data_IF_369710675392
#
_entry.id   IF_369710675392
#
_cell.length_a   1.000
_cell.length_b   1.000
_cell.length_c   1.000
_cell.angle_alpha   90.00
_cell.angle_beta   90.00
_cell.angle_gamma   90.00
#
_symmetry.space_group_name_H-M   'P 1'
#
loop_
_entity.id
_entity.type
_entity.pdbx_description
1 polymer ?
#
# COMPACT_ATOMS: atom_id res chain seq x y z
N UNK A 1 20.17 1.51 -9.17
CA UNK A 1 18.88 2.28 -8.80
C UNK A 1 17.65 1.51 -9.25
N UNK A 2 16.99 1.13 -8.87
CA UNK A 2 15.74 -0.12 -8.71
C UNK A 2 14.62 1.14 -8.87
N UNK A 3 13.73 1.19 -10.07
CA UNK A 3 12.87 1.85 -10.28
C UNK A 3 11.61 0.94 -10.05
N UNK A 4 11.17 1.53 -8.39
CA UNK A 4 10.03 1.18 -8.52
C UNK A 4 8.74 1.06 -9.50
N UNK A 5 8.58 1.61 -10.30
CA UNK A 5 7.49 1.76 -11.57
C UNK A 5 7.52 0.38 -12.24
N UNK A 6 8.46 0.01 -12.06
CA UNK A 6 8.97 -1.39 -13.22
C UNK A 6 8.22 -2.69 -12.99
N UNK A 7 8.15 -2.81 -11.27
CA UNK A 7 7.45 -3.82 -10.51
C UNK A 7 5.64 -3.73 -10.30
N UNK A 8 5.30 -2.81 -10.38
CA UNK A 8 3.37 -2.84 -10.66
C UNK A 8 3.43 -2.32 -9.30
N UNK A 9 4.25 -1.57 -8.24
CA UNK A 9 3.74 -1.70 -6.90
C UNK A 9 3.06 -0.20 -6.65
N UNK A 10 2.26 0.45 -6.31
CA UNK A 10 1.45 1.56 -5.72
C UNK A 10 1.25 1.65 -4.28
N UNK A 11 1.18 0.57 -3.38
CA UNK A 11 1.22 0.85 -2.23
C UNK A 11 1.78 0.41 -1.28
N UNK A 12 2.07 0.41 0.01
CA UNK A 12 2.80 0.22 1.57
C UNK A 12 1.67 -0.52 2.18
N UNK A 13 1.71 -1.67 2.59
CA UNK A 13 0.49 -2.42 3.43
C UNK A 13 2.07 -2.68 4.77
N UNK A 14 1.20 -1.68 6.00
CA UNK A 14 1.99 -2.20 7.31
C UNK A 14 1.03 -2.78 8.29
N UNK A 15 1.51 -4.26 8.80
CA UNK A 15 1.46 -4.79 9.69
C UNK A 15 2.07 -4.76 10.84
N UNK A 16 1.03 -4.64 12.02
CA UNK A 16 1.19 -4.68 13.77
C UNK A 16 1.18 -6.43 14.01
N UNK A 17 2.39 -7.02 14.07
CA UNK A 17 2.55 -8.59 14.57
C UNK A 17 1.87 -8.37 16.30
N UNK A 18 1.40 -9.22 16.95
CA UNK A 18 1.02 -9.51 18.06
C UNK A 18 2.45 -9.66 19.18
N UNK A 19 3.67 -10.20 18.28
CA UNK A 19 4.60 -10.16 19.42
C UNK A 19 5.52 -8.89 19.46
N UNK A 20 4.91 -7.78 18.39
CA UNK A 20 5.42 -6.15 18.64
C UNK A 20 5.87 -5.97 17.35
N UNK A 21 6.17 -6.58 16.26
CA UNK A 21 7.19 -6.49 15.05
C UNK A 21 6.10 -6.37 14.26
N UNK A 22 7.11 -5.17 13.48
CA UNK A 22 6.18 -4.30 12.08
C UNK A 22 6.43 -5.22 11.03
N UNK A 23 5.37 -5.39 10.34
CA UNK A 23 5.69 -6.04 8.55
C UNK A 23 5.47 -4.96 7.81
N UNK A 24 6.23 -4.94 6.41
CA UNK A 24 6.23 -3.82 5.66
C UNK A 24 6.11 -4.63 3.87
N UNK A 25 5.46 -4.29 3.51
CA UNK A 25 4.60 -5.39 2.45
C UNK A 25 4.58 -4.23 1.29
N UNK A 26 5.28 -4.35 0.20
CA UNK A 26 4.97 -3.15 -1.52
C UNK A 26 3.98 -4.18 -1.83
N UNK A 27 3.10 -3.86 -2.31
CA UNK A 27 1.81 -4.23 -3.06
C UNK A 27 1.32 -3.03 -4.30
N UNK A 28 0.42 -3.93 -5.07
CA UNK A 28 -0.23 -3.43 -6.02
C UNK A 28 -1.61 -4.14 -5.33
N UNK A 29 -1.80 -2.60 -5.64
CA UNK A 29 -3.86 -2.35 -4.92
C UNK A 29 -4.30 -1.61 -6.33
N UNK A 30 -5.73 -2.41 -6.64
CA UNK A 30 -6.55 -1.64 -6.88
C UNK A 30 -6.75 0.18 -6.85
N UNK A 31 -6.73 0.87 -7.70
CA UNK A 31 -6.55 2.51 -7.06
C UNK A 31 -8.96 2.88 -7.36
N UNK A 32 -9.20 2.35 -7.36
CA UNK A 32 -10.29 2.63 -7.52
C UNK A 32 -11.19 1.85 -6.63
N UNK A 33 -10.76 1.00 -6.05
CA UNK A 33 -11.22 0.32 -4.66
C UNK A 33 -10.14 0.35 -3.37
N UNK A 34 -9.58 1.18 -2.95
CA UNK A 34 -8.80 1.00 -1.35
C UNK A 34 -9.47 0.03 -0.43
N UNK A 35 -8.82 -0.44 0.28
CA UNK A 35 -9.76 -0.75 1.51
C UNK A 35 -9.95 0.81 2.52
N UNK A 36 -10.83 0.35 3.28
CA UNK A 36 -11.53 1.66 3.79
C UNK A 36 -10.58 2.16 5.08
N UNK A 37 -9.83 1.20 4.84
CA UNK A 37 -8.60 1.87 6.43
C UNK A 37 -7.36 2.40 5.57
N UNK A 38 -7.33 2.86 4.25
CA UNK A 38 -5.83 3.45 4.07
C UNK A 38 -5.76 4.85 4.02
N UNK A 39 -4.60 5.03 4.35
CA UNK A 39 -4.36 6.45 4.92
C UNK A 39 -3.50 7.03 3.19
N UNK A 40 -3.93 8.50 3.26
CA UNK A 40 -3.25 9.25 2.13
C UNK A 40 -3.33 8.58 0.84
N UNK A 41 -4.36 7.94 0.81
CA UNK A 41 -5.04 7.61 -0.64
C UNK A 41 -5.60 8.72 -1.21
N UNK A 42 -4.91 9.60 -2.29
CA UNK A 42 -5.90 10.15 -2.81
C UNK A 42 -6.43 9.41 -3.89
N UNK A 43 -8.08 9.07 -3.70
CA UNK A 43 -9.15 8.92 -4.53
C UNK A 43 -9.34 10.16 -5.42
N UNK A 44 -9.36 10.26 -6.61
CA UNK A 44 -9.87 10.83 -7.14
C UNK A 44 -11.20 10.80 -7.22
N UNK A 45 -11.95 11.41 -6.37
CA UNK A 45 -13.58 11.55 -6.46
C UNK A 45 -13.47 12.30 -7.69
N UNK A 46 -14.48 12.07 -8.17
CA UNK A 46 -14.54 12.44 -9.37
C UNK A 46 -16.11 13.89 -8.71
#
# INVERSE_FOLDING_TARGET
MLRIFLLEINAIRLTKFTNGEIGIEFIWMDTENPPSDAIGWVSKKK
#
